data_IF_538918102517
#
_entry.id   IF_538918102517
#
_cell.length_a   1.000
_cell.length_b   1.000
_cell.length_c   1.000
_cell.angle_alpha   90.00
_cell.angle_beta   90.00
_cell.angle_gamma   90.00
#
_symmetry.space_group_name_H-M   'P 1'
#
loop_
_entity.id
_entity.type
_entity.pdbx_description
1 polymer ?
#
# COMPACT_ATOMS: atom_id res chain seq x y z
N UNK A 1 21.08 8.73 -13.27
CA UNK A 1 21.58 9.63 -12.00
C UNK A 1 20.22 9.63 -11.31
N UNK A 2 20.12 8.38 -10.27
CA UNK A 2 19.19 7.91 -9.47
C UNK A 2 19.47 9.50 -8.28
N UNK A 3 17.72 10.24 -9.10
CA UNK A 3 17.48 11.26 -8.33
C UNK A 3 17.52 11.01 -6.62
N UNK A 4 17.81 11.34 -5.96
CA UNK A 4 17.46 11.10 -4.15
C UNK A 4 16.06 11.70 -4.00
N UNK A 5 15.07 11.40 -3.66
CA UNK A 5 13.94 11.55 -3.53
C UNK A 5 13.67 12.16 -2.11
N UNK A 6 13.49 13.26 -1.31
CA UNK A 6 13.32 13.28 -0.42
C UNK A 6 12.39 12.45 0.83
N UNK A 7 12.31 11.45 1.11
CA UNK A 7 11.45 10.52 2.03
C UNK A 7 10.53 11.44 2.28
N UNK A 8 9.12 11.92 2.32
CA UNK A 8 8.02 12.79 2.37
C UNK A 8 8.07 11.95 3.93
N UNK A 9 7.34 12.31 5.35
CA UNK A 9 7.01 11.85 6.40
C UNK A 9 5.48 11.47 6.37
N UNK A 10 4.56 11.53 5.15
CA UNK A 10 3.19 10.81 5.14
C UNK A 10 2.98 11.07 3.51
N UNK A 11 2.70 9.77 3.27
CA UNK A 11 2.16 9.70 2.04
C UNK A 11 0.44 9.89 1.66
N UNK A 12 -0.11 10.35 0.56
CA UNK A 12 -1.18 11.20 0.77
C UNK A 12 -1.69 10.13 -0.67
N UNK A 13 -0.85 10.20 -1.48
CA UNK A 13 -1.77 9.66 -2.89
C UNK A 13 -1.08 9.08 -3.47
N UNK A 14 -1.59 7.47 -3.87
CA UNK A 14 -0.85 6.56 -4.53
C UNK A 14 0.22 6.61 -5.65
N UNK A 15 -0.10 7.53 -6.59
CA UNK A 15 0.94 8.03 -7.71
C UNK A 15 1.99 8.35 -7.10
N UNK A 16 2.30 9.01 -6.12
CA UNK A 16 2.94 9.24 -5.51
C UNK A 16 4.17 8.45 -4.40
N UNK A 17 3.42 6.96 -4.72
CA UNK A 17 4.55 5.78 -3.99
C UNK A 17 5.65 5.27 -5.44
N UNK A 18 7.19 5.75 -4.96
CA UNK A 18 8.36 4.88 -5.41
C UNK A 18 8.43 3.70 -4.78
N UNK A 19 9.42 3.29 -5.68
CA UNK A 19 10.32 1.57 -4.76
C UNK A 19 10.94 1.98 -3.75
N UNK A 20 11.49 3.22 -3.38
CA UNK A 20 12.38 3.89 -2.04
C UNK A 20 11.33 3.28 -1.31
N UNK A 21 10.02 3.99 -1.14
CA UNK A 21 9.05 3.52 -0.05
C UNK A 21 8.92 2.13 0.03
N UNK A 22 8.64 1.06 -0.29
CA UNK A 22 8.45 -0.09 -0.20
C UNK A 22 9.66 -1.04 0.57
N UNK A 23 10.99 -0.07 -0.20
CA UNK A 23 11.86 -1.13 0.37
C UNK A 23 12.07 -1.09 1.89
N UNK A 24 11.71 0.01 3.03
CA UNK A 24 12.13 -0.10 3.82
C UNK A 24 10.92 -0.87 4.92
N UNK A 25 10.12 -0.87 4.36
CA UNK A 25 8.24 -2.06 4.60
C UNK A 25 9.24 -3.24 4.28
N UNK A 26 9.46 -3.43 3.28
CA UNK A 26 10.31 -4.45 3.01
C UNK A 26 11.12 -5.33 4.13
N UNK A 27 11.82 -4.72 4.34
CA UNK A 27 13.18 -4.74 5.28
C UNK A 27 12.20 -5.51 7.02
N UNK A 28 11.51 -4.08 6.93
CA UNK A 28 10.72 -4.15 8.54
C UNK A 28 9.57 -5.74 8.72
N UNK A 29 8.91 -6.06 7.65
CA UNK A 29 8.57 -6.71 7.25
C UNK A 29 9.21 -8.42 7.53
N UNK A 30 10.46 -8.65 6.81
CA UNK A 30 11.35 -9.49 6.32
C UNK A 30 11.62 -10.02 8.14
N UNK A 31 11.98 -8.72 8.67
CA UNK A 31 12.29 -8.75 10.27
C UNK A 31 11.30 -9.81 10.55
N UNK A 32 10.51 -8.73 10.83
CA UNK A 32 9.06 -9.41 11.75
C UNK A 32 8.68 -10.86 11.53
N UNK A 33 8.31 -11.16 10.31
CA UNK A 33 7.89 -12.60 9.68
C UNK A 33 8.98 -13.23 10.27
N UNK A 34 10.06 -13.01 10.17
CA UNK A 34 11.29 -13.87 10.65
C UNK A 34 11.41 -14.40 11.85
N UNK A 35 10.34 -13.38 12.66
CA UNK A 35 11.07 -13.59 14.38
C UNK A 35 9.16 -14.42 14.70
N UNK A 36 8.45 -14.19 13.94
CA UNK A 36 7.28 -14.54 13.76
C UNK A 36 7.51 -16.20 13.58
N UNK A 37 8.05 -16.84 12.55
CA UNK A 37 8.34 -18.10 12.59
C UNK A 37 9.36 -18.79 13.62
N UNK A 38 10.47 -17.90 13.68
CA UNK A 38 11.56 -18.71 15.02
C UNK A 38 10.51 -18.54 16.45
N UNK A 39 9.26 -17.91 16.62
CA UNK A 39 8.71 -18.33 17.86
C UNK A 39 7.60 -19.51 18.13
N UNK A 40 7.79 -19.67 16.59
CA UNK A 40 6.76 -20.76 17.29
C UNK A 40 7.78 -22.44 16.46
N UNK A 41 7.42 -23.32 17.80
CA UNK A 41 7.81 -24.79 17.88
C UNK A 41 8.37 -25.46 16.52
N UNK A 42 9.57 -26.18 15.85
CA UNK A 42 9.59 -26.42 14.99
C UNK A 42 8.49 -28.27 14.74
N UNK A 43 8.20 -28.19 13.74
CA UNK A 43 7.63 -28.80 13.15
C UNK A 43 6.45 -29.06 13.36
N UNK A 44 5.56 -27.97 14.11
CA UNK A 44 3.75 -27.31 14.34
C UNK A 44 3.64 -27.13 13.30
N UNK A 45 2.40 -27.11 12.99
CA UNK A 45 1.27 -26.38 11.97
C UNK A 45 1.29 -24.96 11.85
N UNK A 46 1.86 -24.56 13.49
CA UNK A 46 1.85 -23.41 13.23
C UNK A 46 2.54 -22.69 12.90
N UNK A 47 3.78 -23.29 13.16
CA UNK A 47 5.61 -22.65 12.13
C UNK A 47 5.06 -22.71 10.94
N UNK A 48 4.56 -23.89 10.02
CA UNK A 48 4.39 -23.91 8.87
C UNK A 48 3.62 -22.69 7.93
N UNK A 49 2.70 -22.50 8.76
CA UNK A 49 1.56 -21.51 8.37
C UNK A 49 2.32 -19.93 8.73
N UNK A 50 3.31 -19.79 9.85
CA UNK A 50 4.21 -18.54 9.98
C UNK A 50 4.89 -18.21 8.73
N UNK A 51 5.68 -19.25 7.82
CA UNK A 51 6.42 -19.30 7.01
C UNK A 51 5.95 -19.07 5.67
N UNK A 52 4.71 -20.02 5.51
CA UNK A 52 3.80 -19.31 4.32
C UNK A 52 3.40 -18.12 4.57
N UNK A 53 2.86 -17.47 5.83
CA UNK A 53 2.96 -16.23 5.85
C UNK A 53 3.94 -15.16 5.51
N UNK A 54 5.15 -15.59 5.60
CA UNK A 54 6.19 -14.61 5.33
C UNK A 54 6.94 -15.08 4.12
N UNK A 55 6.51 -15.93 3.58
CA UNK A 55 6.54 -16.11 1.83
C UNK A 55 5.60 -15.26 0.92
N UNK A 56 4.20 -15.11 1.59
CA UNK A 56 3.44 -15.09 1.32
C UNK A 56 3.39 -13.02 0.97
N UNK A 57 4.17 -12.56 2.10
CA UNK A 57 4.53 -11.17 2.11
C UNK A 57 5.65 -10.70 1.63
N UNK A 58 6.58 -11.54 1.37
CA UNK A 58 7.54 -11.46 0.59
C UNK A 58 7.78 -11.24 -1.13
N UNK A 59 6.07 -12.27 -1.49
CA UNK A 59 5.78 -12.15 -2.59
C UNK A 59 5.20 -10.61 -2.81
N UNK A 60 4.48 -10.18 -1.70
CA UNK A 60 3.29 -9.13 -2.16
C UNK A 60 4.46 -7.62 -1.73
N UNK A 61 5.58 -8.06 -1.09
CA UNK A 61 6.38 -6.64 -1.78
C UNK A 61 7.34 -6.79 -3.15
N UNK A 62 7.47 -7.89 -3.65
CA UNK A 62 8.01 -8.19 -4.66
C UNK A 62 7.14 -7.67 -5.94
N UNK A 63 5.97 -8.22 -6.11
CA UNK A 63 4.81 -7.59 -6.78
C UNK A 63 4.66 -6.05 -6.56
N UNK A 64 4.59 -5.65 -5.89
CA UNK A 64 4.33 -4.34 -5.34
C UNK A 64 5.74 -3.44 -6.09
N UNK A 65 6.70 -3.67 -5.85
CA UNK A 65 8.37 -3.06 -6.32
C UNK A 65 8.02 -3.26 -7.71
N UNK A 66 7.92 -4.48 -8.35
CA UNK A 66 7.80 -4.32 -9.86
C UNK A 66 6.73 -3.37 -10.65
N UNK A 67 5.16 -3.51 -10.37
CA UNK A 67 3.80 -2.30 -10.39
C UNK A 67 4.72 -0.85 -10.22
N UNK A 68 5.23 -1.01 -9.38
CA UNK A 68 6.19 0.80 -9.13
C UNK A 68 7.14 1.03 -10.07
N UNK A 69 7.47 0.05 -10.72
CA UNK A 69 8.48 0.30 -11.72
C UNK A 69 8.01 0.29 -12.83
N UNK A 70 6.99 -0.27 -12.93
CA UNK A 70 6.50 -0.34 -14.53
C UNK A 70 5.67 1.04 -14.64
N UNK A 71 5.36 1.40 -13.50
CA UNK A 71 4.25 2.65 -13.18
C UNK A 71 5.12 3.84 -13.25
N UNK A 72 7.02 4.08 -12.69
CA UNK A 72 7.99 4.49 -13.14
C UNK A 72 8.33 4.88 -14.35
N UNK A 73 8.26 3.65 -15.18
CA UNK A 73 8.11 4.19 -16.60
C UNK A 73 7.04 4.92 -17.39
N UNK A 74 5.73 4.44 -17.09
CA UNK A 74 4.82 4.82 -17.42
C UNK A 74 4.79 6.55 -17.27
N UNK A 75 4.99 6.87 -16.51
CA UNK A 75 5.27 8.03 -15.91
C UNK A 75 6.13 8.89 -16.61
N UNK A 76 7.36 8.39 -17.04
CA UNK A 76 8.62 8.97 -17.61
C UNK A 76 7.80 8.88 -19.55
N UNK A 77 6.97 8.71 -19.89
CA UNK A 77 7.31 8.01 -20.99
C UNK A 77 5.83 9.52 -21.41
N UNK A 78 5.56 9.82 -20.52
CA UNK A 78 4.43 10.98 -20.28
C UNK A 78 2.77 10.13 -20.30
N UNK A 79 2.56 8.89 -20.47
CA UNK A 79 1.75 8.27 -20.21
C UNK A 79 0.72 7.99 -19.52
N UNK A 80 0.87 8.76 -18.25
CA UNK A 80 0.48 8.83 -16.94
C UNK A 80 -0.89 8.71 -16.86
N UNK A 81 -1.94 9.52 -18.37
CA UNK A 81 -3.56 10.02 -18.50
C UNK A 81 -3.98 8.60 -19.19
N UNK A 82 -3.22 7.85 -19.70
CA UNK A 82 -4.02 7.24 -20.87
C UNK A 82 -4.90 6.42 -20.03
N UNK A 83 -6.09 5.97 -20.60
CA UNK A 83 -7.34 5.16 -20.21
C UNK A 83 -7.01 3.93 -20.20
N UNK A 84 -7.38 2.86 -19.03
CA UNK A 84 -7.22 1.33 -19.48
C UNK A 84 -5.55 0.82 -18.52
N UNK A 85 -4.75 0.32 -19.26
CA UNK A 85 -3.71 -0.44 -17.94
C UNK A 85 -2.67 0.31 -17.40
N UNK A 86 -2.98 1.61 -17.60
CA UNK A 86 -2.30 2.90 -16.76
C UNK A 86 -3.21 2.84 -15.45
N UNK A 87 -4.69 3.08 -15.65
CA UNK A 87 -5.71 3.12 -14.09
C UNK A 87 -5.70 1.66 -13.47
N UNK A 88 -5.68 0.32 -14.57
CA UNK A 88 -5.36 -0.66 -13.52
C UNK A 88 -3.90 -0.83 -12.68
N UNK A 89 -2.62 -0.30 -13.45
CA UNK A 89 -1.60 -0.20 -12.66
C UNK A 89 -1.65 0.58 -10.82
N UNK A 90 -2.60 2.06 -11.25
CA UNK A 90 -2.75 2.60 -10.23
C UNK A 90 -3.31 2.05 -9.23
N UNK A 91 -4.82 1.16 -9.58
CA UNK A 91 -5.57 0.22 -8.32
C UNK A 91 -4.70 -0.46 -7.83
N UNK A 92 -3.61 -1.67 -8.85
CA UNK A 92 -2.90 -2.08 -7.96
C UNK A 92 -2.13 -1.88 -6.90
N UNK A 93 -0.88 -0.87 -7.30
CA UNK A 93 -0.26 -0.01 -6.30
C UNK A 93 -0.88 0.01 -4.95
N UNK A 94 -2.21 0.81 -4.92
CA UNK A 94 -2.87 1.23 -4.05
C UNK A 94 -3.32 0.13 -3.29
N UNK A 95 -3.84 -1.87 -4.11
CA UNK A 95 -4.24 -2.52 -3.11
C UNK A 95 -3.02 -3.43 -2.51
N UNK A 96 -2.24 -3.37 -3.24
CA UNK A 96 -0.69 -4.03 -2.67
C UNK A 96 0.23 -3.04 -1.80
N UNK A 97 0.21 -2.13 -1.86
CA UNK A 97 0.85 -0.80 -0.17
C UNK A 97 -0.61 -1.24 0.50
N UNK A 98 -1.90 -1.30 0.28
CA UNK A 98 -2.77 -0.99 1.38
C UNK A 98 -2.50 -2.69 2.02
N UNK A 99 -2.52 -3.65 1.31
CA UNK A 99 -1.61 -4.79 1.64
C UNK A 99 -0.64 -4.89 2.89
N UNK A 100 0.08 -4.63 2.20
CA UNK A 100 1.29 -4.51 2.98
C UNK A 100 1.44 -3.59 4.22
N UNK A 101 0.90 -2.20 4.59
CA UNK A 101 0.35 -1.46 5.12
C UNK A 101 -0.21 -2.71 6.16
N UNK A 102 -1.95 -2.93 6.55
CA UNK A 102 -2.43 -4.03 6.94
C UNK A 102 -1.69 -5.21 7.46
N UNK A 103 -0.51 -5.54 6.95
CA UNK A 103 0.26 -7.00 7.43
C UNK A 103 1.33 -5.89 8.45
N UNK A 104 1.80 -4.66 8.22
CA UNK A 104 2.69 -3.43 8.76
C UNK A 104 1.81 -3.60 10.38
N UNK A 105 0.90 -2.78 10.47
CA UNK A 105 -0.03 -2.72 11.66
C UNK A 105 -0.08 -3.86 12.58
N UNK A 106 0.12 -5.12 12.09
CA UNK A 106 0.15 -6.41 13.45
C UNK A 106 1.38 -6.58 14.21
N UNK A 107 1.86 -5.33 13.68
CA UNK A 107 3.39 -4.97 14.41
C UNK A 107 3.41 -3.52 14.73
N UNK A 108 1.95 -2.59 15.21
CA UNK A 108 2.06 -1.48 15.20
C UNK A 108 2.61 -0.88 16.56
N UNK A 109 2.93 -1.85 17.57
CA UNK A 109 3.54 -1.54 19.12
C UNK A 109 5.22 -1.64 18.32
N UNK A 110 5.67 -1.97 17.41
CA UNK A 110 7.29 -1.71 17.89
C UNK A 110 7.87 -0.91 16.86
N UNK A 111 9.11 -0.48 18.08
CA UNK A 111 9.21 0.99 17.99
C UNK A 111 10.02 1.49 16.62
N UNK A 112 10.49 -0.27 15.62
CA UNK A 112 10.85 0.43 14.26
C UNK A 112 9.43 0.75 12.89
N UNK A 113 8.31 0.61 13.83
CA UNK A 113 6.83 0.99 13.09
C UNK A 113 7.03 1.96 12.57
N UNK A 114 6.48 2.42 11.26
CA UNK A 114 6.36 3.85 10.65
C UNK A 114 5.52 4.28 10.55
N UNK A 115 4.52 5.23 11.12
CA UNK A 115 3.57 5.79 10.75
C UNK A 115 3.04 6.29 9.35
N UNK A 116 4.21 6.45 8.25
CA UNK A 116 4.08 6.06 7.46
C UNK A 116 3.27 5.41 6.64
N UNK A 117 3.63 4.03 7.14
CA UNK A 117 3.28 2.62 6.42
C UNK A 117 1.43 2.65 6.91
N UNK A 118 0.69 3.29 6.09
CA UNK A 118 -0.58 3.64 6.32
C UNK A 118 -1.39 3.02 4.69
N UNK A 119 -2.61 2.48 4.61
CA UNK A 119 -3.46 2.58 3.78
C UNK A 119 -3.36 4.09 3.11
N UNK A 120 -3.28 4.01 1.97
CA UNK A 120 -3.88 5.12 1.22
C UNK A 120 -4.90 5.24 0.60
N UNK A 121 -5.79 6.25 0.48
CA UNK A 121 -7.36 6.56 0.43
C UNK A 121 -7.49 6.78 -0.92
N UNK A 122 -6.09 7.50 -1.53
CA UNK A 122 -6.70 8.29 -2.93
C UNK A 122 -5.46 7.85 -3.79
N UNK A 123 -6.04 7.99 -5.02
CA UNK A 123 -5.12 7.75 -6.59
C UNK A 123 -4.24 8.81 -6.74
N UNK A 124 -4.52 10.18 -6.81
CA UNK A 124 -4.39 11.68 -6.71
C UNK A 124 -5.38 12.64 -6.34
N UNK A 125 -4.72 13.76 -6.41
CA UNK A 125 -5.97 14.98 -5.94
C UNK A 125 -7.36 14.38 -6.81
N UNK A 126 -7.03 14.63 -8.13
CA UNK A 126 -8.66 14.40 -9.31
C UNK A 126 -9.38 13.33 -8.52
N UNK A 127 -8.42 12.10 -8.14
CA UNK A 127 -9.53 10.68 -7.27
C UNK A 127 -10.29 11.44 -6.16
N UNK A 128 -8.86 12.62 -5.13
CA UNK A 128 -9.83 13.15 -3.90
C UNK A 128 -10.88 13.64 -4.34
N UNK A 129 -10.59 14.74 -4.89
CA UNK A 129 -11.82 15.71 -5.47
C UNK A 129 -12.93 15.37 -5.98
N UNK A 130 -12.59 13.96 -6.72
CA UNK A 130 -14.41 13.02 -7.00
C UNK A 130 -14.78 12.90 -6.20
N UNK A 131 -13.95 11.95 -4.80
CA UNK A 131 -14.96 11.48 -3.85
C UNK A 131 -15.38 12.43 -3.23
N UNK A 132 -14.65 13.38 -2.70
CA UNK A 132 -15.22 14.45 -1.82
C UNK A 132 -16.65 14.86 -2.39
N UNK A 133 -16.73 15.08 -3.81
CA UNK A 133 -18.27 15.63 -4.81
C UNK A 133 -19.15 14.45 -4.71
N UNK A 134 -18.81 13.17 -4.67
CA UNK A 134 -19.16 12.38 -4.43
C UNK A 134 -20.28 11.88 -3.05
N UNK A 135 -19.23 12.30 -2.07
CA UNK A 135 -19.40 12.08 -0.73
C UNK A 135 -21.00 13.34 -0.17
N UNK A 136 -20.63 14.34 -0.84
CA UNK A 136 -21.03 15.95 -0.68
C UNK A 136 -22.18 15.38 -0.90
N UNK A 137 -22.74 14.58 -2.39
CA UNK A 137 -23.61 14.49 -2.96
C UNK A 137 -24.30 13.34 -1.86
N UNK A 138 -23.57 12.63 -1.75
CA UNK A 138 -24.44 11.06 -0.98
C UNK A 138 -25.04 11.90 0.48
N UNK A 139 -24.56 12.97 0.98
CA UNK A 139 -25.08 13.72 2.08
C UNK A 139 -26.43 14.70 1.88
N UNK A 140 -26.56 14.43 0.85
CA UNK A 140 -27.71 15.58 0.17
C UNK A 140 -28.77 14.64 -0.13
N UNK A 141 -28.91 13.43 -0.26
CA UNK A 141 -30.15 12.12 -0.44
C UNK A 141 -30.42 11.77 0.86
N UNK A 142 -30.06 11.89 2.02
CA UNK A 142 -30.16 11.49 3.30
C UNK A 142 -30.51 13.00 4.02
N UNK A 143 -30.59 13.69 3.27
CA UNK A 143 -31.80 15.27 4.84
C UNK A 143 -32.84 14.66 4.94
N UNK A 144 -33.19 14.71 6.41
CA UNK A 144 -34.42 14.77 7.11
C UNK A 144 -36.02 14.86 6.47
N UNK A 145 -36.45 13.60 5.91
CA UNK A 145 -37.67 13.07 6.39
C UNK A 145 -38.23 11.69 4.83
N UNK A 146 -37.98 10.96 5.78
CA UNK A 146 -38.40 9.75 5.44
C UNK A 146 -38.28 8.59 6.21
N UNK A 147 -39.04 8.64 7.64
CA UNK A 147 -39.76 7.23 8.36
C UNK A 147 -41.44 7.62 8.36
N UNK A 148 -42.37 6.84 7.57
CA UNK A 148 -42.98 6.06 8.15
C UNK A 148 -43.32 5.10 9.06
#
# INVERSE_FOLDING_TARGET
MARVRKQVELLEFADDLHTDDVSPLRAFLAARMSELVEAQPEGTSARLAAARLAEVTASDCIFLSDVLVAWEEVVLEGRKDEPGWTQRMRQDAMLWWRRLCVTAEMFGDHPDHRSRWRPLRYMNLAHAELIAELTDEAGGVYGDGAHP
#
